data_IF_354437494911
#
_entry.id   IF_354437494911
#
_cell.length_a   1.000
_cell.length_b   1.000
_cell.length_c   1.000
_cell.angle_alpha   90.00
_cell.angle_beta   90.00
_cell.angle_gamma   90.00
#
_symmetry.space_group_name_H-M   'P 1'
#
loop_
_entity.id
_entity.type
_entity.pdbx_description
1 polymer ?
#
# COMPACT_ATOMS: atom_id res chain seq x y z
N UNK A 1 -22.17 9.05 4.33
CA UNK A 1 -21.55 10.04 6.23
C UNK A 1 -20.33 10.41 5.61
N UNK A 2 -19.70 11.40 6.27
CA UNK A 2 -18.68 12.05 5.98
C UNK A 2 -17.40 11.96 6.94
N UNK A 3 -16.50 11.30 6.36
CA UNK A 3 -15.33 11.42 6.89
C UNK A 3 -13.73 12.64 5.84
N UNK A 4 -13.25 12.44 6.97
CA UNK A 4 -11.93 13.41 6.83
C UNK A 4 -11.04 12.35 7.14
N UNK A 5 -10.11 12.88 6.23
CA UNK A 5 -8.73 11.72 6.08
C UNK A 5 -7.39 12.95 6.61
N UNK A 6 -6.88 13.01 7.53
CA UNK A 6 -5.61 14.10 7.33
C UNK A 6 -4.54 13.11 6.47
N UNK A 7 -3.77 13.90 5.70
CA UNK A 7 -2.81 12.97 4.81
C UNK A 7 -1.97 14.29 4.51
N UNK A 8 -0.38 13.82 4.34
CA UNK A 8 0.09 15.13 3.51
C UNK A 8 -0.19 15.08 1.96
N UNK A 9 0.27 15.83 0.81
CA UNK A 9 -0.02 15.63 -0.35
C UNK A 9 0.29 14.77 -0.92
N UNK A 10 -0.32 13.84 -1.81
CA UNK A 10 0.22 12.58 -2.48
C UNK A 10 1.64 12.13 -2.96
N UNK A 11 2.00 11.30 -2.46
CA UNK A 11 3.54 10.66 -2.82
C UNK A 11 3.52 8.91 -3.16
N UNK A 12 3.70 8.81 -3.87
CA UNK A 12 3.74 7.64 -4.30
C UNK A 12 4.66 6.64 -3.94
N UNK A 13 5.98 7.50 -3.40
CA UNK A 13 7.23 7.10 -3.20
C UNK A 13 6.78 6.32 -1.45
N UNK A 14 5.67 6.96 -0.86
CA UNK A 14 5.20 6.88 0.44
C UNK A 14 4.28 5.54 0.46
N UNK A 15 4.37 4.61 1.06
CA UNK A 15 3.19 3.82 1.14
C UNK A 15 2.12 3.82 2.18
N UNK A 16 2.48 4.45 3.30
CA UNK A 16 1.40 5.15 3.99
C UNK A 16 0.64 6.00 3.60
N UNK A 17 1.24 7.01 2.62
CA UNK A 17 0.36 8.13 1.77
C UNK A 17 -0.17 7.62 0.91
N UNK A 18 0.03 6.37 -0.20
CA UNK A 18 -0.79 5.83 -1.10
C UNK A 18 -1.92 5.29 -0.30
N UNK A 19 -1.76 4.82 1.09
CA UNK A 19 -2.85 3.76 1.59
C UNK A 19 -4.12 5.04 1.91
N UNK A 20 -3.40 6.11 2.44
CA UNK A 20 -4.37 7.44 2.74
C UNK A 20 -5.51 7.59 1.47
N UNK A 21 -5.13 8.08 0.31
CA UNK A 21 -5.59 8.61 -0.77
C UNK A 21 -6.20 7.37 -1.40
N UNK A 22 -5.66 5.58 -1.28
CA UNK A 22 -6.67 5.10 -1.84
C UNK A 22 -8.20 4.70 -1.04
N UNK A 23 -7.50 4.88 0.63
CA UNK A 23 -8.81 4.75 1.02
C UNK A 23 -9.61 6.18 0.69
N UNK A 24 -9.20 6.88 0.79
CA UNK A 24 -9.99 8.03 0.14
C UNK A 24 -10.92 7.79 -0.86
N UNK A 25 -10.33 7.21 -1.92
CA UNK A 25 -11.19 6.68 -3.29
C UNK A 25 -12.25 5.61 -3.22
N UNK A 26 -11.64 4.45 -2.59
CA UNK A 26 -12.21 3.65 -2.06
C UNK A 26 -13.64 3.96 -1.33
N UNK A 27 -13.78 4.60 -0.13
CA UNK A 27 -14.83 5.51 0.81
C UNK A 27 -16.05 5.91 -0.38
N UNK A 28 -14.90 6.84 -1.19
CA UNK A 28 -16.03 7.96 -2.53
C UNK A 28 -16.82 7.35 -3.09
N UNK A 29 -15.76 5.83 -3.63
CA UNK A 29 -16.40 5.08 -4.54
C UNK A 29 -18.08 4.15 -4.22
N UNK A 30 -17.84 4.16 -2.38
CA UNK A 30 -18.72 3.41 -1.95
C UNK A 30 -19.88 4.25 -1.73
N UNK A 31 -19.98 5.56 -1.85
CA UNK A 31 -21.01 6.43 -1.79
C UNK A 31 -20.85 7.70 -0.63
N UNK A 32 -19.37 7.31 0.12
CA UNK A 32 -19.25 8.33 1.50
C UNK A 32 -19.08 9.60 0.62
N UNK A 33 -19.20 10.56 1.44
CA UNK A 33 -18.37 11.78 1.36
C UNK A 33 -17.35 11.79 2.13
N UNK A 34 -16.34 11.95 1.14
CA UNK A 34 -15.15 12.38 1.59
C UNK A 34 -14.15 13.15 1.40
N UNK A 35 -13.52 14.06 2.70
CA UNK A 35 -12.33 14.92 2.04
C UNK A 35 -10.89 13.96 2.63
N UNK A 36 -10.24 15.12 1.78
CA UNK A 36 -8.77 14.59 2.39
C UNK A 36 -7.91 16.25 2.78
N UNK A 37 -6.81 16.04 3.74
CA UNK A 37 -5.92 17.09 3.40
C UNK A 37 -4.73 17.37 2.26
N UNK A 38 -4.64 18.59 1.96
CA UNK A 38 -3.40 18.58 1.40
C UNK A 38 -3.44 18.71 0.10
N UNK A 39 -2.87 20.00 -0.60
CA UNK A 39 -2.75 19.29 -2.07
C UNK A 39 -2.63 18.12 -2.90
N UNK A 40 -3.43 17.90 -3.59
CA UNK A 40 -3.75 16.98 -4.29
C UNK A 40 -2.66 16.48 -5.56
N UNK A 41 -1.76 15.93 -5.93
CA UNK A 41 -1.25 15.36 -6.88
C UNK A 41 -2.39 14.14 -7.03
N UNK A 42 -3.56 13.88 -7.60
CA UNK A 42 -4.19 13.37 -7.35
C UNK A 42 -3.95 11.80 -7.85
N UNK A 43 -4.62 11.13 -6.87
CA UNK A 43 -4.94 9.31 -6.90
C UNK A 43 -6.16 9.18 -8.37
N UNK A 44 -7.06 10.52 -7.53
CA UNK A 44 -8.17 10.01 -8.84
C UNK A 44 -9.77 11.37 -8.36
N UNK A 45 -10.26 12.03 -8.71
CA UNK A 45 -11.03 12.70 -8.93
C UNK A 45 -12.42 12.41 -7.80
N UNK A 46 -12.52 11.08 -6.91
CA UNK A 46 -13.53 11.51 -6.95
C UNK A 46 -13.64 11.82 -5.27
N UNK A 47 -12.56 12.23 -4.35
CA UNK A 47 -12.39 12.86 -3.39
C UNK A 47 -12.36 14.18 -3.28
N UNK A 48 -12.97 15.19 -2.56
CA UNK A 48 -12.64 16.45 -2.27
C UNK A 48 -11.55 16.87 -1.14
N UNK A 49 -10.85 17.76 -1.98
CA UNK A 49 -9.46 18.43 -1.05
C UNK A 49 -10.50 19.39 -0.23
N UNK A 50 -9.86 19.64 1.13
CA UNK A 50 -10.58 20.34 1.97
C UNK A 50 -10.03 21.60 1.50
N UNK A 51 -10.91 22.90 1.75
CA UNK A 51 -10.74 24.61 1.32
C UNK A 51 -10.80 24.82 2.66
N UNK A 52 -9.91 26.38 2.93
CA UNK A 52 -10.39 26.65 4.28
C UNK A 52 -12.23 27.58 4.26
N UNK A 53 -12.60 26.93 3.10
CA UNK A 53 -14.41 27.29 3.30
C UNK A 53 -15.02 26.31 3.63
N UNK A 54 -14.57 24.96 3.62
CA UNK A 54 -15.46 23.86 4.22
C UNK A 54 -15.74 24.15 5.80
N UNK A 55 -16.72 23.80 6.02
CA UNK A 55 -17.15 23.55 7.42
C UNK A 55 -17.61 22.27 7.74
N UNK A 56 -17.19 21.81 9.00
CA UNK A 56 -17.57 20.29 9.39
C UNK A 56 -18.45 19.94 10.79
N UNK A 57 -19.39 19.67 10.60
CA UNK A 57 -20.24 19.31 11.75
C UNK A 57 -18.95 18.07 12.68
N UNK A 58 -17.60 18.45 13.39
CA UNK A 58 -17.09 17.60 13.76
C UNK A 58 -18.12 16.27 14.70
N UNK A 59 -18.98 16.90 15.19
CA UNK A 59 -20.42 15.56 15.98
C UNK A 59 -20.73 14.90 15.51
N UNK A 60 -20.33 14.79 13.73
CA UNK A 60 -21.39 13.93 13.28
C UNK A 60 -19.56 13.41 11.99
N UNK A 61 -18.71 13.59 12.37
CA UNK A 61 -17.99 13.66 11.15
C UNK A 61 -16.36 12.70 11.66
N UNK A 62 -16.49 11.42 11.29
CA UNK A 62 -15.39 10.55 11.44
C UNK A 62 -14.16 11.04 10.99
N UNK A 63 -12.82 11.38 11.64
CA UNK A 63 -12.01 12.14 11.37
C UNK A 63 -10.80 10.78 11.64
N UNK A 64 -10.08 10.46 10.20
CA UNK A 64 -8.91 9.14 10.56
C UNK A 64 -7.94 10.31 10.00
N UNK A 65 -6.96 9.56 11.12
CA UNK A 65 -5.33 9.84 11.57
C UNK A 65 -4.66 8.36 11.39
N UNK A 66 -3.47 8.68 10.42
CA UNK A 66 -2.27 7.58 10.41
C UNK A 66 -1.49 7.79 11.97
N UNK A 67 -0.55 6.76 12.44
CA UNK A 67 -0.46 6.92 13.54
C UNK A 67 0.87 7.89 14.02
N UNK A 68 1.39 8.12 12.73
CA UNK A 68 2.49 9.33 13.29
C UNK A 68 1.88 10.67 13.74
N UNK A 69 0.45 11.24 13.27
CA UNK A 69 -0.29 12.29 14.14
C UNK A 69 -0.55 12.18 15.03
N UNK A 70 0.42 13.93 16.02
CA UNK A 70 0.13 13.80 17.58
C UNK A 70 -1.17 14.63 17.70
N UNK A 71 -1.67 13.93 18.73
CA UNK A 71 -2.90 14.29 19.43
C UNK A 71 -4.44 14.10 18.31
N UNK A 72 -5.10 15.54 18.17
CA UNK A 72 -6.74 15.87 17.36
C UNK A 72 -6.32 16.97 16.85
N UNK A 73 -5.90 17.25 15.62
CA UNK A 73 -5.58 18.64 15.24
C UNK A 73 -7.16 19.36 15.16
N UNK A 74 -7.83 18.58 14.50
CA UNK A 74 -9.41 18.88 14.00
C UNK A 74 -9.87 19.08 15.49
N UNK A 75 -9.53 18.25 16.18
CA UNK A 75 -10.54 18.57 17.75
C UNK A 75 -11.95 17.80 17.34
N UNK A 76 -11.39 16.65 16.58
CA UNK A 76 -12.82 16.08 16.81
C UNK A 76 -13.34 15.41 17.27
N UNK A 77 -14.95 14.54 17.57
CA UNK A 77 -15.54 13.74 18.66
C UNK A 77 -15.19 12.96 18.07
N UNK A 78 -14.89 12.24 16.97
CA UNK A 78 -15.18 10.96 16.77
C UNK A 78 -13.55 11.12 15.66
N UNK A 79 -12.75 9.69 16.03
CA UNK A 79 -11.43 10.01 15.62
C UNK A 79 -11.10 8.85 15.42
N UNK A 80 -10.52 8.29 14.03
CA UNK A 80 -9.90 6.71 14.45
C UNK A 80 -8.33 6.83 13.73
N UNK A 81 -7.64 5.95 14.81
CA UNK A 81 -6.25 6.06 14.11
C UNK A 81 -6.39 4.61 13.54
N UNK A 82 -5.59 5.45 12.15
CA UNK A 82 -5.14 4.00 11.43
C UNK A 82 -3.64 3.80 11.29
N UNK A 83 -3.68 2.45 11.91
CA UNK A 83 -1.80 1.83 12.17
C UNK A 83 -1.24 1.48 11.09
N UNK A 84 -0.76 2.44 10.01
CA UNK A 84 -0.07 2.00 8.73
C UNK A 84 1.04 1.72 9.12
N UNK A 85 2.07 1.59 10.37
CA UNK A 85 2.94 1.16 10.82
C UNK A 85 2.74 0.91 12.23
N UNK A 86 3.62 0.16 12.58
CA UNK A 86 3.49 -0.21 14.08
C UNK A 86 3.87 1.62 14.95
N UNK A 87 2.95 2.26 15.94
CA UNK A 87 3.43 3.40 16.39
C UNK A 87 4.73 4.18 16.91
N UNK A 88 5.09 5.11 17.03
CA UNK A 88 6.54 5.60 16.92
C UNK A 88 7.67 5.35 16.28
N UNK A 89 7.30 4.51 14.85
CA UNK A 89 8.53 3.34 13.96
C UNK A 89 8.80 4.28 13.15
N UNK A 90 7.72 5.29 13.02
CA UNK A 90 7.91 6.34 11.67
C UNK A 90 7.47 7.96 12.21
N UNK A 91 7.87 8.15 13.62
CA UNK A 91 7.32 9.48 14.43
C UNK A 91 5.72 9.06 14.62
N UNK A 92 5.17 10.13 15.60
CA UNK A 92 3.92 10.12 16.25
C UNK A 92 4.59 9.85 17.68
N UNK A 93 3.60 10.07 18.57
CA UNK A 93 4.10 9.90 20.47
C UNK A 93 3.44 8.45 20.41
N UNK A 94 2.40 7.71 19.70
CA UNK A 94 1.52 6.84 19.91
C UNK A 94 0.66 7.07 21.30
N UNK A 95 0.41 7.90 21.64
CA UNK A 95 -0.62 8.50 22.90
C UNK A 95 -2.28 8.32 21.98
N UNK A 96 -3.25 7.38 21.91
CA UNK A 96 -4.73 8.02 21.77
C UNK A 96 -5.24 7.70 22.94
N UNK A 97 -6.33 8.32 22.11
CA UNK A 97 -7.56 8.11 23.45
C UNK A 97 -8.46 7.34 23.60
N UNK A 98 -8.85 6.60 24.73
CA UNK A 98 -9.46 5.71 24.85
C UNK A 98 -10.69 5.90 24.17
N UNK A 99 -11.56 6.68 23.66
CA UNK A 99 -12.53 7.22 22.62
C UNK A 99 -12.00 6.90 21.49
N UNK A 100 -11.18 6.60 20.74
CA UNK A 100 -10.38 6.83 19.25
C UNK A 100 -10.47 5.12 18.91
N UNK A 101 -11.28 5.41 17.56
CA UNK A 101 -11.20 3.97 17.30
C UNK A 101 -9.69 3.46 16.32
N UNK A 102 -9.39 2.58 16.82
CA UNK A 102 -8.34 2.01 16.08
C UNK A 102 -8.19 0.77 15.43
N UNK A 103 -7.77 0.74 14.33
CA UNK A 103 -7.47 -0.17 12.93
C UNK A 103 -6.06 -0.47 12.49
N UNK A 104 -6.17 -1.60 11.88
CA UNK A 104 -4.02 -1.90 11.62
C UNK A 104 -4.43 -2.15 10.14
N UNK A 105 -3.59 -1.64 9.42
CA UNK A 105 -3.27 -1.61 7.90
C UNK A 105 -3.72 -2.99 7.75
N UNK A 106 -2.31 -4.23 8.78
CA UNK A 106 -1.90 -5.30 8.66
C UNK A 106 -1.83 -6.10 9.73
N UNK A 107 -2.48 -7.11 10.10
CA UNK A 107 -2.11 -7.56 11.48
C UNK A 107 -0.93 -7.59 12.04
N UNK A 108 0.17 -7.59 11.41
CA UNK A 108 1.63 -7.39 12.06
C UNK A 108 2.12 -6.32 12.40
N UNK A 109 1.61 -5.39 12.42
CA UNK A 109 1.72 -3.75 13.02
C UNK A 109 1.31 -4.02 14.35
N UNK A 110 2.04 -3.86 15.50
CA UNK A 110 1.36 -3.81 16.69
C UNK A 110 0.84 -2.34 17.29
N UNK A 111 0.01 -2.14 17.76
CA UNK A 111 -0.82 -1.60 18.73
C UNK A 111 -0.46 -1.41 19.92
N UNK A 112 -0.41 -0.25 21.00
CA UNK A 112 0.51 -0.87 22.29
C UNK A 112 -0.93 -1.53 23.00
N UNK A 113 -1.96 -1.72 22.70
CA UNK A 113 -3.41 -2.18 23.52
C UNK A 113 -3.80 -2.80 22.10
N UNK A 114 -3.79 -4.35 22.48
CA UNK A 114 -3.81 -4.83 20.70
C UNK A 114 -6.13 -5.11 21.43
N UNK A 115 -6.30 -4.88 22.49
CA UNK A 115 -7.69 -5.27 23.26
C UNK A 115 -8.60 -3.77 22.43
N UNK A 116 -8.02 -2.88 22.35
CA UNK A 116 -8.43 -1.96 21.95
C UNK A 116 -8.46 -1.64 19.76
N UNK A 117 -7.86 -2.59 19.73
CA UNK A 117 -8.06 -2.40 17.87
C UNK A 117 -9.50 -2.99 17.52
N UNK A 118 -10.15 -2.70 16.55
CA UNK A 118 -11.03 -3.02 15.69
C UNK A 118 -11.14 -3.76 14.93
N UNK A 119 -10.21 -3.84 13.97
CA UNK A 119 -10.08 -4.37 13.03
C UNK A 119 -8.97 -4.21 11.67
N UNK A 120 -9.03 -4.78 11.18
CA UNK A 120 -7.48 -4.97 10.01
C UNK A 120 -8.76 -4.03 9.08
N UNK A 121 -8.03 -2.74 8.75
CA UNK A 121 -8.64 -2.03 7.95
C UNK A 121 -7.21 -1.64 6.54
N UNK A 122 -7.58 -2.72 5.46
CA UNK A 122 -6.35 -2.60 4.53
C UNK A 122 -6.96 -1.67 3.04
N UNK A 123 -6.36 -1.11 2.00
CA UNK A 123 -6.51 -0.71 0.70
C UNK A 123 -5.50 -1.57 0.03
N UNK A 124 -5.29 -2.51 -0.61
CA UNK A 124 -5.19 -2.93 -2.26
C UNK A 124 -5.03 -2.66 -3.49
N UNK A 125 -4.38 -1.84 -4.36
CA UNK A 125 -4.76 -1.37 -5.71
C UNK A 125 -3.03 -1.77 -6.37
N UNK A 126 -3.45 -3.13 -6.90
CA UNK A 126 -2.41 -3.93 -7.57
C UNK A 126 -2.13 -3.19 -9.15
N UNK A 127 -3.46 -2.74 -9.67
CA UNK A 127 -3.16 -1.94 -10.55
C UNK A 127 -3.46 -3.02 -12.02
N UNK A 128 -4.26 -3.95 -11.37
CA UNK A 128 -4.68 -5.63 -12.30
C UNK A 128 -4.78 -5.21 -14.18
N UNK A 129 -5.67 -3.75 -14.30
CA UNK A 129 -6.12 -3.18 -15.26
C UNK A 129 -4.95 -2.91 -16.21
N UNK A 130 -3.77 -2.16 -15.25
CA UNK A 130 -2.48 -1.44 -16.21
C UNK A 130 -1.49 -2.05 -16.30
N UNK A 131 -0.88 -2.88 -15.50
CA UNK A 131 -0.16 -4.42 -15.43
C UNK A 131 -0.05 -5.27 -16.29
N UNK A 132 0.34 -5.64 -17.15
CA UNK A 132 -0.32 -6.83 -18.03
C UNK A 132 1.19 -7.47 -19.35
N UNK A 133 1.20 -8.15 -19.71
CA UNK A 133 2.09 -9.19 -20.51
C UNK A 133 1.93 -8.85 -21.55
N UNK A 134 2.62 -7.88 -22.86
CA UNK A 134 2.35 -7.76 -23.74
C UNK A 134 2.52 -9.31 -25.08
N UNK A 135 3.31 -10.05 -24.53
CA UNK A 135 3.73 -11.37 -25.41
C UNK A 135 5.24 -10.93 -26.17
N UNK A 136 5.38 -9.85 -26.09
CA UNK A 136 6.49 -9.65 -27.42
C UNK A 136 8.22 -10.26 -26.85
N UNK A 137 8.74 -9.97 -27.64
CA UNK A 137 9.94 -10.29 -26.98
C UNK A 137 11.04 -9.40 -26.79
N UNK A 138 11.36 -10.01 -25.94
CA UNK A 138 12.40 -8.70 -24.67
C UNK A 138 13.55 -8.24 -24.90
N UNK A 139 14.01 -7.33 -25.05
CA UNK A 139 15.04 -7.08 -25.61
C UNK A 139 16.18 -6.38 -24.63
N UNK A 140 15.73 -6.17 -23.09
CA UNK A 140 16.52 -6.10 -22.17
C UNK A 140 16.74 -7.23 -21.63
N UNK A 141 18.14 -7.59 -20.73
CA UNK A 141 18.04 -8.27 -19.71
C UNK A 141 17.70 -8.23 -18.62
N UNK A 142 18.11 -7.15 -18.34
CA UNK A 142 17.94 -6.80 -16.88
C UNK A 142 17.29 -5.41 -16.39
N UNK A 143 16.28 -5.09 -15.13
CA UNK A 143 16.17 -3.96 -14.74
C UNK A 143 16.29 -3.72 -12.84
N UNK A 144 16.93 -3.10 -12.41
CA UNK A 144 16.80 -3.03 -11.04
C UNK A 144 16.63 -1.90 -10.26
N UNK A 145 16.25 -1.94 -8.97
CA UNK A 145 15.79 -1.07 -8.13
C UNK A 145 16.68 -1.39 -6.96
N UNK A 146 17.00 -0.03 -6.24
CA UNK A 146 17.75 -0.43 -4.99
C UNK A 146 17.09 0.16 -3.55
N UNK A 147 16.65 1.27 -3.95
CA UNK A 147 15.42 2.25 -2.71
C UNK A 147 15.91 1.25 -1.28
N UNK A 148 15.25 0.84 -0.63
CA UNK A 148 15.39 0.34 1.22
C UNK A 148 16.40 -0.54 1.15
N UNK A 149 16.99 -1.12 -0.22
CA UNK A 149 17.98 -2.26 -0.46
C UNK A 149 19.33 -1.57 -0.14
N UNK A 150 19.60 -0.36 -0.01
CA UNK A 150 21.29 0.47 0.44
C UNK A 150 21.94 -0.64 1.52
N UNK A 151 23.20 -1.49 0.64
CA UNK A 151 24.00 -1.31 1.42
C UNK A 151 23.91 -3.13 0.74
N UNK A 152 22.82 -3.97 0.65
CA UNK A 152 22.96 -5.08 -0.21
C UNK A 152 23.77 -5.53 -1.22
N UNK A 153 24.43 -6.47 -1.07
CA UNK A 153 25.52 -6.69 -2.12
C UNK A 153 24.45 -6.56 -3.55
N UNK A 154 25.10 -5.93 -4.42
CA UNK A 154 24.76 -5.98 -6.26
C UNK A 154 25.27 -7.29 -6.58
N UNK A 155 24.11 -7.58 -7.40
CA UNK A 155 23.91 -9.15 -8.01
C UNK A 155 23.51 -8.65 -9.60
N UNK A 156 23.37 -7.63 -10.38
CA UNK A 156 22.51 -6.85 -11.41
C UNK A 156 24.15 -7.18 -12.36
N UNK A 157 23.83 -7.06 -13.81
CA UNK A 157 24.44 -6.93 -14.66
C UNK A 157 24.80 -5.62 -14.84
N UNK A 158 26.45 -5.03 -15.10
CA UNK A 158 26.81 -3.83 -15.30
C UNK A 158 25.84 -2.75 -16.12
N UNK A 159 25.33 -3.85 -16.96
CA UNK A 159 24.53 -3.19 -18.63
C UNK A 159 22.93 -3.00 -18.12
N UNK A 160 22.49 -3.40 -16.85
CA UNK A 160 21.07 -3.25 -16.59
C UNK A 160 20.56 -2.04 -16.17
N UNK A 161 19.43 -1.60 -16.55
CA UNK A 161 19.00 -0.40 -16.47
C UNK A 161 18.34 -0.12 -15.24
N UNK A 162 18.85 0.98 -14.48
CA UNK A 162 18.41 1.33 -13.00
C UNK A 162 16.86 1.98 -13.57
N UNK A 163 15.50 1.18 -12.64
CA UNK A 163 14.10 1.89 -13.10
C UNK A 163 14.00 2.82 -12.16
N UNK A 164 14.97 2.97 -11.08
CA UNK A 164 14.00 4.33 -10.35
C UNK A 164 14.01 5.71 -11.49
N UNK A 165 14.69 5.89 -12.30
CA UNK A 165 13.82 7.05 -13.04
C UNK A 165 12.27 6.76 -13.82
N UNK A 166 11.83 5.86 -13.33
CA UNK A 166 10.39 5.65 -14.76
C UNK A 166 9.76 4.70 -13.76
N UNK A 167 9.41 5.38 -12.46
CA UNK A 167 8.32 5.59 -11.43
C UNK A 167 6.49 5.25 -12.06
N UNK A 168 6.34 6.54 -12.85
CA UNK A 168 5.15 6.35 -13.82
C UNK A 168 4.41 5.10 -13.90
N UNK A 169 3.38 4.84 -14.15
CA UNK A 169 2.77 3.78 -14.25
C UNK A 169 3.51 3.02 -15.84
N UNK A 170 3.11 3.84 -17.31
CA UNK A 170 3.38 4.20 -18.77
C UNK A 170 5.08 3.28 -18.86
N UNK A 171 5.76 4.09 -18.44
CA UNK A 171 7.25 4.34 -18.44
C UNK A 171 7.38 2.66 -17.87
N UNK A 172 6.51 2.44 -16.53
CA UNK A 172 7.49 1.20 -15.92
C UNK A 172 6.78 0.02 -16.18
N UNK A 173 5.58 0.15 -16.69
CA UNK A 173 4.61 -1.09 -17.54
C UNK A 173 5.45 -1.62 -18.72
N UNK A 174 6.46 -0.53 -19.78
CA UNK A 174 6.61 -0.27 -20.60
C UNK A 174 8.22 -1.52 -21.03
N UNK A 175 9.30 -0.50 -19.52
CA UNK A 175 10.05 -1.19 -18.94
C UNK A 175 10.43 -2.82 -18.65
N UNK A 176 9.00 -3.13 -18.21
CA UNK A 176 8.98 -4.80 -17.68
C UNK A 176 8.70 -5.43 -18.67
N UNK A 177 8.04 -5.08 -19.57
CA UNK A 177 7.70 -5.69 -20.85
C UNK A 177 9.07 -5.92 -22.24
N UNK A 178 9.69 -4.57 -21.55
CA UNK A 178 11.14 -5.08 -22.37
C UNK A 178 12.62 -5.99 -21.33
N UNK A 179 12.35 -5.98 -20.72
CA UNK A 179 13.14 -6.66 -19.80
C UNK A 179 13.15 -7.81 -19.41
N UNK A 180 13.63 -9.07 -19.23
CA UNK A 180 13.53 -10.48 -18.75
C UNK A 180 13.53 -10.78 -17.71
N UNK A 181 14.09 -9.99 -16.89
CA UNK A 181 14.16 -9.75 -15.04
C UNK A 181 14.18 -8.40 -14.47
N UNK A 182 13.58 -8.62 -12.92
CA UNK A 182 13.32 -7.18 -12.69
C UNK A 182 14.50 -7.42 -11.09
N UNK A 183 15.30 -6.68 -10.42
CA UNK A 183 15.84 -7.32 -10.00
C UNK A 183 15.94 -6.14 -8.35
N UNK A 184 14.63 -6.61 -7.19
CA UNK A 184 14.29 -5.83 -5.90
C UNK A 184 15.26 -5.65 -5.39
N UNK A 185 16.17 -4.75 -4.76
CA UNK A 185 16.69 -4.83 -3.48
C UNK A 185 15.70 -4.42 -2.43
N UNK A 186 14.60 -3.90 -2.67
CA UNK A 186 13.75 -3.17 -1.69
C UNK A 186 12.71 -4.19 -1.51
N UNK A 187 12.62 -5.20 -0.07
CA UNK A 187 12.15 -6.24 0.11
C UNK A 187 10.64 -6.05 0.19
N UNK A 188 10.08 -4.53 -0.14
CA UNK A 188 8.88 -4.28 -0.23
C UNK A 188 8.11 -3.42 -0.85
N UNK A 189 8.54 -3.90 -2.41
CA UNK A 189 8.06 -2.46 -3.62
C UNK A 189 7.04 -3.36 -4.30
N UNK A 190 5.77 -2.50 -4.60
CA UNK A 190 4.98 -3.08 -5.35
C UNK A 190 5.50 -3.47 -7.16
N UNK A 191 6.81 -2.46 -7.19
CA UNK A 191 6.88 -2.53 -8.75
C UNK A 191 8.04 -4.28 -8.94
N UNK A 192 7.64 -5.04 -7.79
CA UNK A 192 8.22 -6.08 -7.69
C UNK A 192 6.62 -7.30 -8.17
N UNK A 193 5.62 -6.67 -8.03
CA UNK A 193 4.57 -7.31 -8.11
C UNK A 193 4.02 -7.05 -9.83
N UNK A 194 4.53 -5.58 -10.05
CA UNK A 194 3.68 -4.75 -11.43
C UNK A 194 4.89 -5.57 -12.14
N UNK A 195 5.98 -6.08 -12.24
CA UNK A 195 7.02 -6.63 -13.27
C UNK A 195 6.22 -7.99 -13.55
N UNK A 196 5.92 -8.76 -12.35
CA UNK A 196 6.09 -10.12 -12.53
C UNK A 196 4.63 -10.17 -13.49
N UNK A 197 3.70 -8.82 -13.00
CA UNK A 197 2.24 -8.98 -13.75
C UNK A 197 2.32 -9.20 -15.87
N UNK A 198 3.70 -8.46 -15.85
CA UNK A 198 4.58 -7.93 -17.17
C UNK A 198 4.55 -8.99 -17.55
N UNK A 199 5.01 -10.35 -16.65
CA UNK A 199 6.13 -11.11 -17.50
C UNK A 199 6.93 -11.45 -17.11
N UNK A 200 7.45 -10.34 -16.86
CA UNK A 200 9.41 -9.97 -16.52
C UNK A 200 9.38 -10.96 -14.81
N UNK A 201 10.58 -11.44 -15.08
CA UNK A 201 11.07 -12.29 -13.97
C UNK A 201 11.09 -11.64 -12.55
N UNK A 202 10.00 -11.10 -11.46
CA UNK A 202 10.61 -10.65 -10.73
C UNK A 202 11.56 -11.53 -9.46
N UNK A 203 12.50 -10.97 -9.38
CA UNK A 203 13.57 -11.06 -7.93
C UNK A 203 13.70 -10.24 -6.87
N UNK A 204 12.86 -10.79 -5.45
CA UNK A 204 13.32 -9.79 -4.44
C UNK A 204 14.74 -10.57 -3.78
N UNK A 205 15.80 -9.64 -3.43
CA UNK A 205 16.72 -9.90 -2.55
C UNK A 205 16.98 -10.04 -1.59
N UNK A 206 17.17 -10.85 -1.10
CA UNK A 206 16.85 -11.29 0.70
C UNK A 206 17.45 -10.53 1.86
N UNK A 207 16.63 -10.56 2.63
CA UNK A 207 17.54 -9.55 3.65
C UNK A 207 18.15 -11.03 4.75
N UNK A 208 18.88 -10.56 5.07
CA UNK A 208 20.04 -11.31 6.01
C UNK A 208 18.93 -12.13 7.23
N UNK A 209 19.00 -13.26 7.15
CA UNK A 209 18.72 -14.33 8.52
C UNK A 209 17.15 -14.26 7.90
N UNK A 210 16.57 -13.80 7.01
CA UNK A 210 15.05 -13.68 6.96
C UNK A 210 14.91 -15.04 5.25
N UNK A 211 13.65 -16.50 5.59
CA UNK A 211 13.39 -17.10 5.23
C UNK A 211 12.44 -16.34 4.10
N UNK A 212 12.50 -17.32 3.68
CA UNK A 212 10.95 -17.37 2.07
C UNK A 212 9.85 -17.52 3.11
N UNK A 213 9.21 -18.24 3.81
CA UNK A 213 8.39 -18.43 4.38
C UNK A 213 8.19 -16.98 5.47
N UNK A 214 8.88 -17.02 6.13
CA UNK A 214 9.14 -15.83 7.18
C UNK A 214 8.77 -14.18 6.28
N UNK A 215 8.88 -14.22 5.24
CA UNK A 215 9.33 -13.07 4.32
C UNK A 215 7.48 -12.90 3.91
N UNK A 216 7.47 -13.89 2.98
CA UNK A 216 5.90 -14.50 2.63
C UNK A 216 4.61 -14.75 4.11
N UNK A 217 4.50 -14.80 4.78
CA UNK A 217 4.10 -14.78 6.15
C UNK A 217 3.72 -13.34 6.17
N UNK A 218 4.66 -11.91 6.14
CA UNK A 218 4.74 -10.55 6.26
C UNK A 218 4.02 -10.06 4.77
N UNK A 219 4.05 -10.63 4.02
CA UNK A 219 3.78 -10.39 2.69
C UNK A 219 3.48 -11.45 1.50
N UNK A 220 1.61 -11.65 2.14
CA UNK A 220 1.12 -12.96 1.49
C UNK A 220 1.04 -12.60 -0.01
N UNK A 221 0.55 -11.22 -0.76
CA UNK A 221 0.47 -11.20 -1.38
C UNK A 221 1.86 -10.77 -2.56
N UNK A 222 2.85 -11.47 -2.16
CA UNK A 222 4.23 -12.21 -2.96
C UNK A 222 4.36 -13.67 -3.04
N UNK A 223 3.67 -14.49 -2.79
CA UNK A 223 3.24 -15.98 -2.47
C UNK A 223 3.55 -16.55 -4.01
N UNK A 224 2.91 -16.01 -5.23
CA UNK A 224 2.98 -16.08 -6.70
C UNK A 224 3.95 -14.91 -7.32
N UNK A 225 4.26 -16.26 -8.08
CA UNK A 225 5.39 -14.83 -9.58
C UNK A 225 6.23 -14.21 -9.17
N UNK A 226 6.56 -14.34 -7.62
CA UNK A 226 7.97 -13.32 -7.30
C UNK A 226 8.83 -14.51 -6.94
N UNK A 227 10.08 -14.11 -7.23
CA UNK A 227 11.07 -15.20 -6.50
C UNK A 227 11.58 -14.31 -5.03
N UNK A 228 11.86 -14.99 -4.14
CA UNK A 228 13.08 -14.65 -3.11
C UNK A 228 14.19 -15.09 -2.81
N UNK A 229 14.94 -14.33 -3.96
CA UNK A 229 16.48 -14.93 -3.93
C UNK A 229 16.62 -15.64 -5.76
N UNK A 230 18.06 -15.86 -6.01
CA UNK A 230 18.39 -16.35 -7.57
C UNK A 230 17.56 -17.82 -7.53
N UNK A 231 17.48 -18.20 -6.53
CA UNK A 231 18.00 -19.76 -6.45
C UNK A 231 16.11 -20.14 -6.51
N UNK A 232 15.02 -19.26 -6.03
CA UNK A 232 13.54 -19.44 -6.47
C UNK A 232 13.03 -18.90 -7.67
N UNK A 233 13.64 -18.84 -8.65
CA UNK A 233 13.47 -18.39 -9.85
C UNK A 233 12.37 -19.08 -10.80
N UNK A 234 12.84 -20.66 -10.51
CA UNK A 234 11.75 -21.47 -11.10
C UNK A 234 10.31 -21.80 -10.86
N UNK A 235 10.65 -21.79 -9.59
CA UNK A 235 9.51 -21.56 -8.91
C UNK A 235 8.40 -20.85 -9.10
N UNK A 236 9.04 -19.43 -8.94
CA UNK A 236 8.52 -18.33 -9.40
C UNK A 236 7.72 -18.19 -10.80
N UNK A 237 8.52 -18.62 -11.69
CA UNK A 237 7.92 -18.80 -12.87
C UNK A 237 6.88 -19.97 -12.74
N UNK A 238 6.73 -21.41 -12.41
CA UNK A 238 5.87 -21.83 -12.13
C UNK A 238 4.01 -21.48 -11.78
N UNK A 239 4.60 -20.65 -10.89
CA UNK A 239 3.14 -19.85 -10.10
C UNK A 239 3.08 -18.50 -10.35
N UNK A 240 3.80 -18.08 -11.44
CA UNK A 240 3.23 -16.48 -11.92
C UNK A 240 1.72 -17.06 -12.99
N UNK A 241 1.52 -18.04 -13.31
CA UNK A 241 0.10 -17.61 -14.11
C UNK A 241 -1.12 -17.33 -12.79
N UNK A 242 -0.57 -17.85 -12.23
CA UNK A 242 -1.56 -17.89 -10.34
C UNK A 242 -2.07 -16.76 -9.63
N UNK A 243 -0.84 -15.74 -10.25
CA UNK A 243 -0.59 -14.54 -9.39
C UNK A 243 -1.81 -13.60 -9.43
N UNK A 244 -2.44 -13.05 -10.73
CA UNK A 244 -3.57 -12.28 -11.17
C UNK A 244 -4.73 -12.70 -10.13
N UNK A 245 -4.98 -13.74 -10.26
CA UNK A 245 -6.13 -14.34 -9.67
C UNK A 245 -6.19 -14.22 -8.03
N UNK A 246 -5.14 -14.70 -8.14
CA UNK A 246 -5.03 -14.43 -6.20
C UNK A 246 -4.99 -13.01 -5.89
N UNK A 247 -4.41 -11.86 -6.50
CA UNK A 247 -3.82 -10.64 -6.49
C UNK A 247 -5.50 -10.02 -6.00
N UNK A 248 -6.22 -10.98 -6.83
CA UNK A 248 -7.76 -10.01 -7.26
C UNK A 248 -8.30 -10.58 -6.05
N UNK A 249 -8.42 -11.76 -5.35
CA UNK A 249 -8.94 -12.00 -3.99
C UNK A 249 -8.24 -10.87 -3.22
N UNK A 250 -7.27 -10.57 -2.90
CA UNK A 250 -6.66 -9.57 -2.27
C UNK A 250 -7.24 -8.16 -2.11
N UNK A 251 -7.58 -7.77 -3.17
CA UNK A 251 -8.30 -6.38 -3.47
C UNK A 251 -10.02 -6.52 -3.21
N UNK A 252 -10.73 -8.25 -3.53
CA UNK A 252 -11.63 -8.17 -3.19
C UNK A 252 -11.86 -7.96 -1.65
N UNK A 253 -11.28 -8.95 -0.42
CA UNK A 253 -10.69 -8.72 0.55
C UNK A 253 -10.96 -7.33 1.30
N UNK A 254 -9.77 -6.66 0.63
CA UNK A 254 -10.09 -5.09 0.94
C UNK A 254 -10.69 -4.27 1.07
N UNK A 255 -11.92 -4.43 -0.55
CA UNK A 255 -12.70 -3.56 -0.61
C UNK A 255 -14.18 -4.31 0.82
N UNK A 256 -14.08 -5.38 1.37
CA UNK A 256 -14.75 -6.28 1.85
C UNK A 256 -14.53 -5.03 4.06
N UNK A 257 -13.30 -5.12 3.89
CA UNK A 257 -12.43 -4.65 5.32
C UNK A 257 -13.04 -3.13 5.19
N UNK A 258 -12.64 -2.29 4.06
CA UNK A 258 -13.32 -0.99 4.15
C UNK A 258 -15.18 -1.10 4.14
N UNK A 259 -15.37 -2.05 3.43
CA UNK A 259 -17.49 -1.96 3.84
C UNK A 259 -17.45 -2.16 5.65
N UNK A 260 -16.45 -3.31 6.15
CA UNK A 260 -17.12 -3.31 7.50
C UNK A 260 -16.39 -2.36 8.01
N UNK A 261 -15.63 -1.66 7.93
CA UNK A 261 -15.26 -0.18 8.84
C UNK A 261 -15.91 0.69 8.55
N UNK A 262 -17.06 0.49 7.50
CA UNK A 262 -18.09 1.89 6.91
C UNK A 262 -19.14 1.47 7.85
N UNK A 263 -19.52 0.44 8.09
CA UNK A 263 -20.25 -0.13 8.83
C UNK A 263 -20.44 0.08 10.37
N UNK A 264 -18.92 -0.40 11.11
CA UNK A 264 -18.98 -0.48 12.34
C UNK A 264 -18.98 1.31 12.79
N UNK A 265 -18.37 2.18 11.89
CA UNK A 265 -17.91 3.92 11.82
C UNK A 265 -19.45 4.33 12.26
N UNK A 266 -20.29 4.00 11.66
CA UNK A 266 -21.93 4.23 11.60
C UNK A 266 -22.36 3.49 12.28
N UNK A 267 -22.30 2.72 13.19
CA UNK A 267 -22.84 2.20 14.20
C UNK A 267 -22.03 2.92 15.28
N UNK A 268 -21.22 3.13 15.69
CA UNK A 268 -20.21 3.73 16.14
C UNK A 268 -21.09 5.75 16.33
N UNK A 269 -20.94 6.05 15.55
CA UNK A 269 -22.32 7.86 15.32
C UNK A 269 -23.72 7.81 15.76
N UNK A 270 -24.19 6.67 15.62
CA UNK A 270 -25.70 6.09 16.56
C UNK A 270 -25.49 5.95 17.85
N UNK A 271 -24.17 5.64 18.64
CA UNK A 271 -24.52 5.70 19.86
C UNK A 271 -23.85 6.97 20.56
#
# INVERSE_FOLDING_TARGET
MKYVIYSPPYNESVGGVVALHLLSETLSSLGEEVYITGPIKRYSNKSKIISQNDRFDLNKTIVIYPEVVVGNPFNAKHVVRWLLNTPRLMGGDGIFKDTDLIYKYVDYFKADDESKVRGILNVFDFKLEKFYDYGKDRTNKQCFMVKKGVGKKMIHESNAIDFLPFLDDDNSRDIFNDCEMFISYDYASMHSIQAALCGCVSVVIPDENVDRDEFISKRPYFKYGIAYGMDDIERAKETMPMMRDYLKGFQEDSLQSVKDFVYQTKEHLSK
#
